data_IF_853008155333
#
_entry.id   IF_853008155333
#
_cell.length_a   1.000
_cell.length_b   1.000
_cell.length_c   1.000
_cell.angle_alpha   90.00
_cell.angle_beta   90.00
_cell.angle_gamma   90.00
#
_symmetry.space_group_name_H-M   'P 1'
#
loop_
_entity.id
_entity.type
_entity.pdbx_description
1 polymer ?
#
# COMPACT_ATOMS: atom_id res chain seq x y z
N UNK A 1 29.61 -8.01 -4.50
CA UNK A 1 30.93 -6.82 -3.61
C UNK A 1 30.65 -5.68 -4.53
N UNK A 2 29.33 -5.08 -4.60
CA UNK A 2 29.63 -3.65 -3.04
C UNK A 2 30.24 -2.62 -3.09
N UNK A 3 30.34 -2.24 -4.58
CA UNK A 3 30.55 -0.62 -4.38
C UNK A 3 30.39 0.61 -5.50
N UNK A 4 28.81 0.61 -5.75
CA UNK A 4 28.18 1.53 -5.79
C UNK A 4 26.73 2.61 -4.96
N UNK A 5 27.58 2.38 -4.02
CA UNK A 5 26.82 2.76 -2.66
C UNK A 5 27.47 3.60 -1.80
N UNK A 6 27.77 4.81 -2.46
CA UNK A 6 28.47 5.56 -1.99
C UNK A 6 28.16 7.38 -2.51
N UNK A 7 27.04 7.17 -2.97
CA UNK A 7 26.81 8.95 -3.92
C UNK A 7 25.53 9.44 -3.11
N UNK A 8 24.53 8.75 -2.14
CA UNK A 8 23.54 9.29 -1.91
C UNK A 8 23.92 10.31 -0.45
N UNK A 9 24.83 10.14 -0.12
CA UNK A 9 25.02 10.68 1.13
C UNK A 9 25.24 11.87 1.64
N UNK A 10 25.12 12.80 0.42
CA UNK A 10 25.91 14.11 0.37
C UNK A 10 24.23 15.13 0.17
N UNK A 11 23.23 15.07 0.16
CA UNK A 11 22.08 16.08 -0.16
C UNK A 11 21.26 15.63 1.08
N UNK A 12 21.44 15.01 1.64
CA UNK A 12 20.66 14.96 3.26
C UNK A 12 21.06 15.73 4.52
N UNK A 13 21.09 17.11 4.44
CA UNK A 13 21.47 18.31 5.55
C UNK A 13 20.92 17.72 6.74
N UNK A 14 21.74 16.77 7.03
CA UNK A 14 21.42 17.29 8.59
C UNK A 14 21.99 18.07 9.38
N UNK A 15 21.05 18.79 10.47
CA UNK A 15 21.87 19.99 10.93
C UNK A 15 20.74 19.61 12.76
N UNK A 16 21.32 18.38 13.77
CA UNK A 16 20.66 18.49 14.97
C UNK A 16 21.80 19.69 15.75
N UNK A 17 20.32 20.70 16.22
CA UNK A 17 20.30 21.51 17.59
C UNK A 17 19.41 21.67 18.15
N UNK A 18 19.72 21.26 19.80
CA UNK A 18 19.24 21.17 20.70
C UNK A 18 18.76 22.09 21.29
N UNK A 19 17.09 21.92 21.87
CA UNK A 19 16.79 22.68 22.43
C UNK A 19 15.69 21.64 23.54
N UNK A 20 16.28 21.44 24.35
CA UNK A 20 15.90 21.07 26.01
C UNK A 20 15.57 21.62 26.77
N UNK A 21 14.30 22.57 27.11
CA UNK A 21 13.66 22.02 28.17
C UNK A 21 11.90 22.31 28.49
N UNK A 22 10.99 21.42 28.94
CA UNK A 22 9.72 21.92 29.28
C UNK A 22 8.71 20.98 28.97
N UNK A 23 8.97 19.48 29.99
CA UNK A 23 8.00 18.64 30.27
C UNK A 23 6.38 18.81 29.57
N UNK A 24 6.40 17.47 28.66
CA UNK A 24 5.36 16.53 28.49
C UNK A 24 5.62 14.70 28.41
N UNK A 25 6.41 14.44 29.55
CA UNK A 25 6.38 12.91 29.58
C UNK A 25 5.18 12.22 29.72
N UNK A 26 4.20 12.38 28.81
CA UNK A 26 3.37 10.88 28.78
C UNK A 26 2.39 10.63 28.10
N UNK A 27 3.37 10.17 26.85
CA UNK A 27 2.61 9.35 25.56
C UNK A 27 3.83 8.50 25.47
N UNK A 28 3.76 7.68 25.90
CA UNK A 28 4.06 5.98 25.44
C UNK A 28 2.94 5.16 24.93
N UNK A 29 2.36 5.68 23.77
CA UNK A 29 1.35 5.78 23.22
C UNK A 29 1.68 4.55 22.10
N UNK A 30 1.55 2.88 22.49
CA UNK A 30 1.79 1.87 21.82
C UNK A 30 1.25 2.62 20.43
N UNK A 31 2.33 2.43 19.34
CA UNK A 31 1.89 1.62 17.95
C UNK A 31 1.37 0.95 18.02
N UNK A 32 -0.02 0.61 17.45
CA UNK A 32 -1.04 -0.40 17.60
C UNK A 32 -0.39 -0.51 15.53
N UNK A 33 0.18 -1.14 15.58
CA UNK A 33 0.60 -1.21 13.79
C UNK A 33 -0.99 -1.57 13.40
N UNK A 34 -1.70 -0.53 12.62
CA UNK A 34 -2.76 -0.70 11.97
C UNK A 34 -3.07 -1.74 11.09
N UNK A 35 -3.27 -3.12 11.55
CA UNK A 35 -3.27 -4.49 10.63
C UNK A 35 -4.06 -4.06 9.72
N UNK A 36 -3.79 -3.77 8.53
CA UNK A 36 -4.32 -3.73 7.02
C UNK A 36 -5.53 -4.68 7.08
N UNK A 37 -6.80 -4.18 6.19
CA UNK A 37 -6.62 -5.60 5.97
C UNK A 37 -6.00 -6.31 5.14
N UNK A 38 -5.74 -7.41 5.18
CA UNK A 38 -5.23 -8.55 4.32
C UNK A 38 -5.45 -8.94 3.05
N UNK A 39 -5.05 -8.28 2.02
CA UNK A 39 -5.65 -8.59 0.25
C UNK A 39 -4.94 -9.67 -0.31
N UNK A 40 -6.11 -10.74 -0.46
CA UNK A 40 -5.50 -11.81 -1.12
C UNK A 40 -6.03 -12.54 -2.23
N UNK A 41 -5.61 -12.93 -3.31
CA UNK A 41 -7.30 -13.96 -4.04
C UNK A 41 -7.73 -14.79 -3.72
N UNK A 42 -9.27 -14.86 -3.64
CA UNK A 42 -9.78 -15.86 -2.44
C UNK A 42 -10.14 -17.16 -3.47
N UNK A 43 -9.43 -17.46 -4.80
CA UNK A 43 -9.02 -18.32 -5.56
C UNK A 43 -7.61 -19.06 -5.29
N UNK A 44 -6.25 -18.42 -4.74
CA UNK A 44 -5.04 -18.79 -5.27
C UNK A 44 -4.16 -18.02 -3.80
N UNK A 45 -4.84 -17.63 -3.35
CA UNK A 45 -4.25 -17.08 -1.88
C UNK A 45 -2.96 -16.05 -2.77
N UNK A 46 -2.76 -15.53 -3.47
CA UNK A 46 -1.68 -14.33 -4.41
C UNK A 46 -1.90 -13.13 -3.55
N UNK A 47 -1.07 -12.38 -2.84
CA UNK A 47 -1.10 -10.83 -2.48
C UNK A 47 -0.52 -9.62 -3.22
N UNK A 48 -1.47 -8.84 -3.28
CA UNK A 48 -1.29 -8.13 -4.56
C UNK A 48 -0.21 -7.44 -3.50
N UNK A 49 1.01 -6.64 -4.55
CA UNK A 49 1.74 -5.51 -4.26
C UNK A 49 1.34 -4.16 -4.54
N UNK A 50 2.44 -3.06 -3.92
CA UNK A 50 2.20 -1.89 -4.01
C UNK A 50 2.40 -1.54 -5.56
N UNK A 51 3.25 -2.27 -6.18
CA UNK A 51 3.77 -2.32 -7.37
C UNK A 51 2.65 -3.24 -9.00
N UNK A 52 1.86 -3.60 -8.31
CA UNK A 52 0.56 -4.34 -9.26
C UNK A 52 -0.01 -3.21 -9.95
N UNK A 53 -0.58 -4.00 -11.41
CA UNK A 53 -1.23 -1.82 -11.82
C UNK A 53 -2.75 -3.06 -12.45
N UNK A 54 -3.44 -2.69 -12.86
CA UNK A 54 -4.87 -2.98 -13.44
C UNK A 54 -5.26 -1.98 -14.23
N UNK A 55 -5.64 -2.08 -15.49
CA UNK A 55 -6.18 -1.02 -16.50
C UNK A 55 -7.53 -0.91 -16.60
N UNK A 56 -8.11 0.37 -16.75
CA UNK A 56 -9.49 0.55 -16.91
C UNK A 56 -10.10 0.60 -17.99
N UNK A 57 -11.17 0.61 -17.98
CA UNK A 57 -12.09 0.74 -19.95
C UNK A 57 -11.18 2.57 -19.81
N UNK A 58 -11.25 3.13 -19.24
CA UNK A 58 -10.62 4.40 -19.47
C UNK A 58 -9.23 4.83 -20.04
N UNK A 59 -8.32 3.79 -20.56
CA UNK A 59 -7.10 3.64 -19.90
C UNK A 59 -6.07 4.13 -18.69
N UNK A 60 -6.35 4.43 -17.76
CA UNK A 60 -6.26 4.39 -16.54
C UNK A 60 -5.43 3.41 -15.92
N UNK A 61 -4.36 3.51 -16.06
CA UNK A 61 -3.48 2.07 -15.09
C UNK A 61 -3.27 2.23 -13.33
N UNK A 62 -4.01 1.68 -12.79
CA UNK A 62 -3.65 1.90 -11.62
C UNK A 62 -3.31 0.76 -10.49
N UNK A 63 -3.29 0.57 -8.90
CA UNK A 63 -3.43 -0.72 -8.06
C UNK A 63 -4.83 -0.37 -7.35
N UNK A 64 -5.89 -1.47 -8.00
CA UNK A 64 -7.19 -1.40 -7.43
C UNK A 64 -7.86 -1.29 -6.11
N UNK A 65 -6.49 -1.78 -5.54
CA UNK A 65 -6.84 -1.99 -3.74
C UNK A 65 -6.20 -0.63 -3.32
N UNK A 66 -5.47 0.66 -3.74
CA UNK A 66 -5.13 1.86 -3.44
C UNK A 66 -6.93 2.85 -3.56
N UNK A 67 -7.93 2.09 -4.03
CA UNK A 67 -9.23 3.22 -4.33
C UNK A 67 -10.55 2.10 -4.04
N UNK A 68 -9.82 0.95 -3.39
CA UNK A 68 -11.32 -0.09 -3.35
C UNK A 68 -12.23 -0.44 -4.46
N UNK A 69 -11.11 -0.54 -5.82
CA UNK A 69 -12.14 -0.77 -7.15
C UNK A 69 -12.33 0.41 -7.77
N UNK A 70 -12.24 1.70 -7.19
CA UNK A 70 -12.52 3.26 -7.86
C UNK A 70 -12.01 3.73 -8.61
N UNK A 71 -11.77 3.78 -10.04
CA UNK A 71 -10.52 4.21 -10.84
C UNK A 71 -10.39 6.13 -10.40
N UNK A 72 -9.28 6.26 -10.56
CA UNK A 72 -9.15 7.82 -10.10
C UNK A 72 -9.60 8.69 -10.60
N UNK A 73 -9.23 8.28 -12.37
CA UNK A 73 -9.35 8.85 -13.68
C UNK A 73 -10.64 9.38 -13.78
N UNK A 74 -11.62 8.02 -14.09
CA UNK A 74 -13.25 8.00 -14.66
C UNK A 74 -13.95 7.75 -13.19
N UNK A 75 -14.11 7.45 -12.05
CA UNK A 75 -14.63 7.55 -10.65
C UNK A 75 -15.38 6.09 -11.07
N UNK A 76 -15.37 5.19 -12.18
CA UNK A 76 -16.25 4.00 -12.21
C UNK A 76 -15.53 2.91 -11.08
N UNK A 77 -16.76 2.24 -10.54
CA UNK A 77 -16.34 1.56 -9.57
C UNK A 77 -16.71 -0.03 -10.10
N UNK A 78 -15.30 -0.87 -9.63
CA UNK A 78 -15.31 -2.10 -10.21
C UNK A 78 -15.44 -2.90 -9.36
N UNK A 79 -16.74 -3.93 -9.29
CA UNK A 79 -17.40 -4.77 -8.34
C UNK A 79 -16.28 -6.44 -8.38
N UNK A 80 -15.71 -6.11 -9.58
CA UNK A 80 -14.74 -7.64 -10.34
C UNK A 80 -12.99 -7.19 -9.93
N UNK A 81 -12.22 -8.31 -9.40
CA UNK A 81 -10.86 -8.16 -9.89
C UNK A 81 -10.21 -9.13 -10.58
N UNK A 82 -9.14 -8.68 -11.22
CA UNK A 82 -8.51 -10.07 -12.41
C UNK A 82 -7.45 -10.61 -11.26
N UNK A 83 -7.29 -11.58 -10.80
CA UNK A 83 -6.05 -11.81 -10.38
C UNK A 83 -4.54 -11.98 -11.59
N UNK A 84 -3.62 -11.21 -11.14
CA UNK A 84 -2.30 -11.55 -11.74
C UNK A 84 -1.74 -12.74 -11.58
N UNK A 85 -1.76 -13.26 -10.83
CA UNK A 85 -0.90 -14.78 -10.86
C UNK A 85 -2.00 -15.93 -11.34
N UNK A 86 -2.89 -15.77 -11.07
CA UNK A 86 -4.60 -17.09 -11.57
C UNK A 86 -4.94 -16.85 -12.95
N UNK A 87 -4.85 -15.48 -13.28
CA UNK A 87 -5.75 -14.83 -14.65
C UNK A 87 -7.47 -15.22 -14.27
N UNK A 88 -7.48 -15.59 -12.35
CA UNK A 88 -8.98 -15.82 -12.39
C UNK A 88 -9.53 -14.05 -12.03
N UNK A 89 -11.29 -13.89 -12.27
CA UNK A 89 -11.75 -13.03 -11.70
C UNK A 89 -12.49 -13.17 -10.24
N UNK A 90 -12.55 -12.02 -9.46
CA UNK A 90 -13.23 -12.76 -8.85
C UNK A 90 -14.08 -11.49 -8.02
N UNK A 91 -15.19 -11.17 -7.18
CA UNK A 91 -16.11 -9.65 -6.44
C UNK A 91 -14.15 -9.42 -5.88
N UNK A 92 -14.49 -8.05 -6.09
CA UNK A 92 -13.45 -6.93 -5.49
C UNK A 92 -13.72 -7.29 -3.85
N UNK A 93 -14.64 -7.57 -3.11
CA UNK A 93 -14.98 -7.60 -1.82
C UNK A 93 -14.56 -8.55 -1.65
N UNK A 94 -14.23 -9.94 -2.17
CA UNK A 94 -13.92 -11.20 -1.62
C UNK A 94 -12.21 -11.30 -1.40
N UNK A 95 -11.44 -10.44 -1.96
CA UNK A 95 -10.27 -10.12 -1.36
C UNK A 95 -9.87 -9.33 -0.39
N UNK A 96 -10.51 -8.79 0.54
CA UNK A 96 -10.57 -8.48 1.95
C UNK A 96 -10.95 -9.58 3.02
N UNK A 97 -9.44 -9.99 3.51
CA UNK A 97 -9.96 -10.72 4.32
C UNK A 97 -10.54 -10.38 5.90
N UNK A 98 -11.65 -10.70 6.51
CA UNK A 98 -12.69 -10.03 7.21
C UNK A 98 -11.88 -10.12 8.54
N UNK A 99 -12.29 -9.15 9.41
CA UNK A 99 -11.12 -9.33 10.71
C UNK A 99 -12.58 -10.02 11.31
N UNK A 100 -12.53 -11.62 11.63
CA UNK A 100 -13.38 -11.98 12.97
C UNK A 100 -13.05 -11.80 14.41
#
# INVERSE_FOLDING_TARGET
>A
MFEQWRLWELRCGFKPERNVDLENEEFAGRGTGEDKPKIRCPKCGWQPGKGDRWQCICDHVWNTFDTRGVCPACHEQWEVTACLSCQQFSPHEDWYEKRS
#
